data_IF_302387688668
#
_entry.id   IF_302387688668
#
_cell.length_a   1.000
_cell.length_b   1.000
_cell.length_c   1.000
_cell.angle_alpha   90.00
_cell.angle_beta   90.00
_cell.angle_gamma   90.00
#
_symmetry.space_group_name_H-M   'P 1'
#
loop_
_entity.id
_entity.type
_entity.pdbx_description
1 polymer ?
#
# COMPACT_ATOMS: atom_id res chain seq x y z
N UNK A 1 -18.73 10.93 -12.55
CA UNK A 1 -17.11 11.38 -12.92
C UNK A 1 -16.73 11.29 -11.48
N UNK A 2 -15.96 10.70 -11.13
CA UNK A 2 -15.91 10.28 -9.51
C UNK A 2 -13.85 10.91 -10.08
N UNK A 3 -14.12 12.41 -9.44
CA UNK A 3 -13.18 12.97 -9.87
C UNK A 3 -11.94 12.31 -7.52
N UNK A 4 -10.89 12.03 -7.98
CA UNK A 4 -10.40 11.85 -7.22
C UNK A 4 -10.38 12.92 -5.72
N UNK A 5 -10.09 13.15 -4.40
CA UNK A 5 -10.19 13.59 -3.83
C UNK A 5 -9.21 14.12 -3.27
N UNK A 6 -8.91 15.56 -3.32
CA UNK A 6 -7.45 16.16 -3.17
C UNK A 6 -6.78 15.01 -2.16
N UNK A 7 -7.21 14.98 -1.08
CA UNK A 7 -6.51 14.04 -0.36
C UNK A 7 -5.74 12.74 -0.88
N UNK A 8 -6.95 11.94 -1.88
CA UNK A 8 -6.34 10.70 -2.49
C UNK A 8 -5.10 11.34 -3.26
N UNK A 9 -4.71 11.74 -3.80
CA UNK A 9 -3.21 12.34 -4.48
C UNK A 9 -2.30 12.52 -3.14
N UNK A 10 -2.51 13.38 -2.34
CA UNK A 10 -1.60 13.27 -1.05
C UNK A 10 -1.29 12.02 -0.73
N UNK A 11 -2.30 11.32 -0.33
CA UNK A 11 -1.75 10.04 0.15
C UNK A 11 -1.11 9.02 -0.93
N UNK A 12 -1.63 8.78 -2.33
CA UNK A 12 -0.79 8.19 -3.44
C UNK A 12 0.61 8.77 -3.41
N UNK A 13 1.00 10.01 -3.86
CA UNK A 13 2.44 10.23 -3.24
C UNK A 13 2.81 10.31 -2.06
N UNK A 14 2.23 10.34 -1.17
CA UNK A 14 3.14 9.66 0.26
C UNK A 14 3.49 7.61 -0.29
N UNK A 15 2.73 7.73 -0.70
CA UNK A 15 2.82 5.98 -0.80
C UNK A 15 3.77 5.75 -1.76
N UNK A 16 4.21 6.67 -3.06
CA UNK A 16 4.85 6.46 -3.61
C UNK A 16 6.30 6.55 -3.18
N UNK A 17 6.31 7.71 -2.43
CA UNK A 17 7.87 7.94 -1.76
C UNK A 17 8.14 7.13 -0.94
N UNK A 18 7.28 6.32 -0.07
CA UNK A 18 7.21 5.30 0.83
C UNK A 18 8.07 3.81 0.02
N UNK A 19 6.86 3.61 -0.84
CA UNK A 19 7.29 2.65 -1.37
C UNK A 19 8.48 2.17 -2.53
N UNK A 20 8.81 2.98 -3.33
CA UNK A 20 9.78 3.06 -4.05
C UNK A 20 10.56 2.82 -4.13
N UNK A 21 11.45 2.99 -3.03
CA UNK A 21 13.08 2.69 -2.39
C UNK A 21 12.76 0.62 -1.92
N UNK A 22 11.68 0.71 -1.64
CA UNK A 22 11.38 -0.52 -0.74
C UNK A 22 11.36 -1.89 -1.78
N UNK A 23 10.40 -1.57 -2.97
CA UNK A 23 10.24 -2.02 -4.21
C UNK A 23 11.08 -2.02 -5.11
N UNK A 24 12.30 -1.20 -4.60
CA UNK A 24 13.42 -1.14 -5.53
C UNK A 24 14.68 -1.84 -5.51
N UNK A 25 14.85 -1.82 -3.82
CA UNK A 25 15.96 -2.62 -3.34
C UNK A 25 15.35 -4.40 -3.36
N UNK A 26 13.71 -4.40 -3.45
CA UNK A 26 14.03 -6.08 -3.87
C UNK A 26 13.51 -6.58 -5.12
N UNK A 27 13.95 -5.64 -5.84
CA UNK A 27 14.30 -5.64 -7.59
C UNK A 27 14.86 -7.20 -7.62
N UNK A 28 16.49 -7.14 -7.20
CA UNK A 28 17.56 -8.40 -6.97
C UNK A 28 16.56 -9.26 -6.69
N UNK A 29 15.92 -9.56 -5.58
CA UNK A 29 15.05 -10.89 -4.89
C UNK A 29 14.06 -11.23 -6.03
N UNK A 30 13.55 -10.27 -6.29
CA UNK A 30 12.40 -10.50 -7.75
C UNK A 30 12.90 -11.24 -8.75
N UNK A 31 14.34 -10.85 -9.55
CA UNK A 31 15.54 -11.07 -10.63
C UNK A 31 15.70 -12.77 -10.26
N UNK A 32 16.01 -13.22 -8.83
CA UNK A 32 16.54 -14.51 -8.27
C UNK A 32 15.43 -15.53 -8.59
N UNK A 33 14.43 -15.19 -8.53
CA UNK A 33 12.88 -15.68 -8.26
C UNK A 33 12.83 -16.36 -9.97
N UNK A 34 12.75 -15.80 -10.59
CA UNK A 34 13.06 -16.36 -12.08
C UNK A 34 11.57 -15.72 -12.55
N UNK A 35 11.05 -14.49 -11.91
CA UNK A 35 9.85 -14.05 -11.99
C UNK A 35 9.50 -13.07 -13.38
N UNK A 36 10.57 -13.57 -14.45
CA UNK A 36 10.32 -12.01 -15.80
C UNK A 36 8.72 -12.58 -16.33
N UNK A 37 7.99 -11.60 -15.75
CA UNK A 37 6.60 -11.65 -16.45
C UNK A 37 7.02 -9.65 -17.19
N UNK A 38 6.52 -9.47 -18.11
CA UNK A 38 6.71 -8.41 -18.50
C UNK A 38 5.86 -7.24 -18.45
N UNK A 39 4.57 -7.76 -18.00
CA UNK A 39 3.56 -6.86 -17.66
C UNK A 39 3.05 -6.51 -16.37
N UNK A 40 3.12 -7.94 -15.64
CA UNK A 40 2.67 -7.93 -14.26
C UNK A 40 3.98 -7.82 -13.31
N UNK A 41 4.44 -7.19 -13.00
CA UNK A 41 5.77 -6.92 -11.80
C UNK A 41 5.40 -6.82 -11.09
N UNK A 42 5.84 -6.88 -9.76
CA UNK A 42 6.47 -6.65 -8.31
C UNK A 42 6.04 -5.19 -7.90
N UNK A 43 6.34 -4.42 -8.54
CA UNK A 43 5.65 -2.79 -8.16
C UNK A 43 4.01 -3.04 -8.88
N UNK A 44 3.72 -3.16 -9.66
CA UNK A 44 2.19 -3.16 -10.29
C UNK A 44 1.66 -4.05 -9.27
N UNK A 45 1.91 -5.44 -8.93
CA UNK A 45 1.24 -6.33 -7.79
C UNK A 45 1.32 -5.70 -6.43
N UNK A 46 2.00 -5.16 -5.80
CA UNK A 46 1.79 -4.47 -4.74
C UNK A 46 1.30 -2.84 -4.65
N UNK A 47 1.04 -2.27 -6.07
CA UNK A 47 0.11 -1.30 -6.41
C UNK A 47 -1.24 -1.44 -6.72
N UNK A 48 -1.60 -2.62 -6.84
CA UNK A 48 -3.20 -3.55 -6.93
C UNK A 48 -3.56 -4.24 -5.65
N UNK A 49 -2.81 -4.83 -4.92
CA UNK A 49 -3.29 -5.17 -3.42
C UNK A 49 -3.20 -4.31 -2.81
N UNK A 50 -2.93 -2.85 -2.63
CA UNK A 50 -2.66 -1.54 -1.73
C UNK A 50 -4.03 -0.87 -2.45
N UNK A 51 -4.36 -0.61 -3.61
CA UNK A 51 -5.54 -0.19 -3.96
C UNK A 51 -7.11 -1.02 -3.63
N UNK A 52 -6.78 -2.20 -3.79
CA UNK A 52 -7.79 -2.91 -3.59
C UNK A 52 -8.04 -3.09 -1.65
N UNK A 53 -6.81 -3.02 -0.80
CA UNK A 53 -7.38 -2.92 0.51
C UNK A 53 -7.64 -1.57 0.79
N UNK A 54 -7.00 -0.26 0.21
CA UNK A 54 -7.36 1.11 0.48
C UNK A 54 -8.37 1.56 -0.45
N UNK A 55 -8.65 1.14 -1.70
CA UNK A 55 -9.81 1.68 -2.28
C UNK A 55 -11.03 1.01 -2.31
N UNK A 56 -10.99 -0.14 -1.38
CA UNK A 56 -12.19 -1.34 -1.19
C UNK A 56 -12.72 -1.81 -2.56
N UNK A 57 -11.71 -1.96 -3.80
CA UNK A 57 -12.21 -2.49 -4.90
C UNK A 57 -12.71 -4.15 -4.30
N UNK A 58 -14.18 -4.05 -4.92
CA UNK A 58 -15.27 -5.45 -3.95
C UNK A 58 -14.65 -6.62 -5.17
N UNK A 59 -14.21 -6.64 -6.43
CA UNK A 59 -13.91 -7.75 -7.12
C UNK A 59 -12.39 -7.79 -7.74
N UNK A 60 -11.63 -8.56 -8.49
CA UNK A 60 -10.83 -8.80 -9.56
C UNK A 60 -11.29 -8.20 -10.93
N UNK A 61 -12.36 -8.40 -10.77
CA UNK A 61 -12.90 -7.87 -12.71
C UNK A 61 -12.88 -6.08 -12.18
N UNK A 62 -13.09 -5.69 -11.05
CA UNK A 62 -13.56 -3.97 -11.07
C UNK A 62 -11.74 -3.81 -10.85
N UNK A 63 -11.11 -4.34 -10.49
CA UNK A 63 -9.56 -3.88 -10.06
C UNK A 63 -9.09 -3.71 -11.55
N UNK A 64 -9.17 -5.22 -12.72
CA UNK A 64 -9.01 -5.11 -14.03
C UNK A 64 -9.08 -3.74 -14.36
N UNK A 65 -10.38 -3.41 -14.61
CA UNK A 65 -11.34 -2.22 -15.22
C UNK A 65 -10.32 -0.84 -14.63
N UNK A 66 -10.31 -0.80 -13.49
CA UNK A 66 -9.37 0.10 -12.52
C UNK A 66 -8.12 0.45 -13.23
N UNK A 67 -7.21 -0.55 -13.05
CA UNK A 67 -5.65 -0.99 -13.66
C UNK A 67 -5.78 -0.23 -14.79
N UNK A 68 -6.82 -0.53 -15.87
CA UNK A 68 -6.50 -0.68 -17.41
C UNK A 68 -6.80 1.00 -17.80
N UNK A 69 -7.71 1.54 -16.62
CA UNK A 69 -8.13 2.80 -16.97
C UNK A 69 -7.49 3.95 -16.51
N UNK A 70 -7.25 3.96 -14.81
CA UNK A 70 -6.87 4.58 -14.39
C UNK A 70 -5.39 4.56 -13.71
N UNK A 71 -4.73 2.99 -13.55
CA UNK A 71 -4.07 2.41 -12.95
C UNK A 71 -3.90 2.22 -11.54
N UNK A 72 -3.16 2.37 -10.92
CA UNK A 72 -3.60 2.28 -9.64
C UNK A 72 -2.31 2.94 -8.74
N UNK A 73 -2.78 3.49 -7.43
CA UNK A 73 -1.54 4.51 -7.13
C UNK A 73 -0.52 4.96 -7.85
N UNK A 74 0.90 5.09 -7.56
CA UNK A 74 1.56 5.93 -8.49
C UNK A 74 2.01 4.82 -9.71
N UNK A 75 1.17 4.20 -10.36
CA UNK A 75 1.50 3.35 -11.60
C UNK A 75 0.72 3.67 -12.25
N UNK A 76 0.64 3.98 -13.56
CA UNK A 76 0.06 4.17 -14.53
C UNK A 76 -0.81 3.18 -15.38
N UNK A 77 -1.71 3.50 -15.62
CA UNK A 77 -2.74 2.45 -16.65
C UNK A 77 -1.97 1.48 -17.21
N UNK A 78 -2.22 -0.11 -17.34
CA UNK A 78 -1.62 -1.15 -17.83
C UNK A 78 -2.05 -2.20 -18.13
N UNK A 79 -2.45 -2.50 -19.93
CA UNK A 79 -2.72 -3.02 -20.37
C UNK A 79 -2.51 -4.80 -19.56
N UNK A 80 -3.73 -5.40 -19.17
CA UNK A 80 -3.71 -6.34 -17.92
C UNK A 80 -5.22 -6.92 -18.41
N UNK A 81 -5.08 -8.27 -18.68
CA UNK A 81 -6.34 -9.46 -18.67
C UNK A 81 -6.75 -10.12 -17.07
N UNK A 82 -8.22 -9.97 -17.36
CA UNK A 82 -8.27 -10.32 -15.92
C UNK A 82 -7.86 -11.98 -15.78
N UNK A 83 -7.65 -13.04 -17.15
CA UNK A 83 -7.19 -14.24 -16.19
C UNK A 83 -5.96 -13.95 -15.78
N UNK A 84 -4.83 -12.96 -16.30
CA UNK A 84 -3.85 -13.33 -15.82
C UNK A 84 -3.29 -12.54 -14.46
N UNK A 85 -4.38 -11.32 -13.93
CA UNK A 85 -4.01 -11.02 -12.69
C UNK A 85 -4.91 -11.67 -11.79
N UNK A 86 -6.08 -12.47 -12.30
CA UNK A 86 -6.17 -13.45 -11.32
C UNK A 86 -5.73 -14.78 -11.24
N UNK A 87 -5.13 -15.13 -11.78
CA UNK A 87 -3.66 -15.95 -11.43
C UNK A 87 -2.72 -15.84 -11.14
N UNK A 88 -2.00 -14.46 -11.04
CA UNK A 88 -0.81 -13.69 -10.80
C UNK A 88 -1.03 -13.71 -9.16
N UNK A 89 -2.46 -13.34 -8.48
CA UNK A 89 -3.19 -12.74 -7.34
C UNK A 89 -3.12 -14.47 -6.52
N UNK A 90 -3.63 -15.25 -6.98
CA UNK A 90 -3.13 -16.83 -6.77
C UNK A 90 -2.05 -17.61 -6.56
N UNK A 91 -0.98 -16.99 -7.22
CA UNK A 91 0.50 -17.64 -7.35
C UNK A 91 1.52 -16.48 -7.01
N UNK A 92 0.98 -15.34 -6.58
CA UNK A 92 1.96 -13.97 -6.19
C UNK A 92 2.62 -14.54 -4.67
N UNK A 93 3.76 -14.91 -4.54
CA UNK A 93 4.69 -15.39 -2.90
C UNK A 93 4.52 -14.08 -2.31
N UNK A 94 3.72 -14.28 -1.06
CA UNK A 94 3.09 -13.60 0.40
C UNK A 94 4.51 -13.18 0.93
N UNK A 95 5.74 -13.90 0.53
CA UNK A 95 7.12 -13.38 1.07
C UNK A 95 7.64 -12.05 0.47
N UNK A 96 7.31 -11.92 -0.63
CA UNK A 96 7.69 -10.64 -1.48
C UNK A 96 6.63 -9.70 -0.71
N UNK A 97 5.41 -9.40 -0.38
CA UNK A 97 4.64 -8.55 0.22
C UNK A 97 5.09 -8.53 1.72
N UNK A 98 5.63 -9.34 2.77
CA UNK A 98 6.07 -9.46 3.64
C UNK A 98 7.73 -8.65 3.85
N UNK A 99 8.49 -9.14 2.93
CA UNK A 99 9.79 -8.28 2.75
C UNK A 99 10.16 -6.25 2.33
N UNK A 100 8.71 -6.58 1.74
CA UNK A 100 8.15 -5.55 1.49
C UNK A 100 7.88 -4.69 2.95
N UNK A 101 6.92 -5.47 3.62
CA UNK A 101 6.96 -4.19 4.92
C UNK A 101 7.52 -4.44 6.20
N UNK A 102 8.44 -5.70 5.89
CA UNK A 102 9.60 -5.39 7.04
C UNK A 102 10.76 -4.79 6.16
N UNK A 103 10.86 -4.40 5.42
CA UNK A 103 11.73 -3.28 4.72
C UNK A 103 11.12 -1.65 5.28
N UNK A 104 9.90 -1.69 5.41
CA UNK A 104 9.10 -0.32 6.20
C UNK A 104 9.10 0.16 7.39
N UNK A 105 9.11 -1.11 7.85
CA UNK A 105 8.39 -0.87 9.43
C UNK A 105 9.86 -0.51 10.39
N UNK A 106 11.20 -0.27 9.85
CA UNK A 106 12.35 0.68 10.48
C UNK A 106 11.58 2.04 10.14
N UNK A 107 11.47 2.68 9.20
CA UNK A 107 11.28 3.63 8.91
C UNK A 107 9.76 4.40 9.37
N UNK A 108 8.47 3.30 9.24
CA UNK A 108 7.37 3.79 10.22
C UNK A 108 7.42 3.98 11.61
N UNK A 109 8.46 2.86 12.51
CA UNK A 109 8.61 3.06 13.46
C UNK A 109 9.13 4.23 13.94
N UNK A 110 10.42 5.03 13.20
CA UNK A 110 11.24 6.21 13.32
C UNK A 110 9.58 7.34 13.09
N UNK A 111 9.00 7.31 11.84
CA UNK A 111 8.15 8.31 11.58
C UNK A 111 6.85 8.23 13.32
N UNK A 112 6.91 7.23 13.28
CA UNK A 112 5.78 7.29 14.83
C UNK A 112 6.49 7.69 15.95
N UNK A 113 7.12 7.07 16.38
CA UNK A 113 8.04 8.35 17.21
C UNK A 113 8.20 9.67 17.32
N UNK A 114 8.98 10.07 16.02
CA UNK A 114 8.58 11.66 16.02
C UNK A 114 7.10 12.57 16.48
N UNK A 115 6.41 11.82 15.63
CA UNK A 115 4.98 12.07 15.64
C UNK A 115 4.30 12.99 16.73
N UNK A 116 4.11 13.70 16.87
CA UNK A 116 3.56 14.10 18.07
C UNK A 116 2.21 14.41 17.92
N UNK A 117 1.14 13.49 18.65
CA UNK A 117 -0.27 13.31 18.18
C UNK A 117 -1.12 13.97 19.63
N UNK A 118 -1.72 14.89 19.93
CA UNK A 118 -2.19 15.59 20.87
C UNK A 118 -3.91 14.39 21.35
N UNK A 119 -3.83 14.33 22.54
CA UNK A 119 -4.73 13.69 22.75
C UNK A 119 -6.26 14.22 22.84
N UNK A 120 -6.68 13.00 22.24
CA UNK A 120 -8.56 13.32 21.93
C UNK A 120 -8.96 13.83 23.26
N UNK A 121 -9.39 15.13 22.97
CA UNK A 121 -10.12 15.70 24.37
C UNK A 121 -10.57 15.22 25.06
N UNK A 122 -11.28 14.17 25.03
CA UNK A 122 -12.05 13.12 25.80
C UNK A 122 -10.95 12.42 26.89
N UNK A 123 -9.73 12.04 26.36
CA UNK A 123 -8.98 11.04 26.76
C UNK A 123 -8.11 12.38 27.82
N UNK A 124 -7.68 13.44 27.11
CA UNK A 124 -6.71 14.82 28.20
C UNK A 124 -7.94 14.74 29.16
N UNK A 125 -9.22 14.97 28.91
CA UNK A 125 -9.76 15.14 30.18
C UNK A 125 -9.96 14.21 31.51
N UNK A 126 -10.28 12.80 30.82
CA UNK A 126 -10.10 11.71 31.57
C UNK A 126 -8.80 11.50 32.67
N UNK A 127 -7.40 11.57 32.03
CA UNK A 127 -6.43 11.73 32.71
C UNK A 127 -6.14 12.86 33.71
N UNK A 128 -6.95 14.10 33.54
CA UNK A 128 -7.08 15.31 34.41
C UNK A 128 -7.58 14.94 35.31
N UNK A 129 -8.77 14.15 35.49
CA UNK A 129 -10.06 14.09 36.52
C UNK A 129 -10.08 12.75 37.42
N UNK A 130 -9.29 11.40 36.48
CA UNK A 130 -9.13 9.87 37.00
C UNK A 130 -7.53 9.84 37.12
N UNK A 131 -6.45 10.70 37.09
CA UNK A 131 -5.04 10.20 36.92
C UNK A 131 -4.84 9.58 38.12
N UNK A 132 -5.80 9.50 39.25
CA UNK A 132 -5.20 8.92 40.68
C UNK A 132 -5.93 7.34 40.86
N UNK A 133 -6.57 7.01 39.83
CA UNK A 133 -7.67 5.94 39.71
C UNK A 133 -6.68 4.50 38.99
N UNK A 134 -5.81 5.59 37.94
CA UNK A 134 -4.97 4.60 36.94
C UNK A 134 -3.56 4.28 37.15
N UNK A 135 -3.16 4.78 38.92
CA UNK A 135 -1.95 4.35 39.48
C UNK A 135 -2.51 2.71 40.13
#
# INVERSE_FOLDING_TARGET
MNVPDPQDEAIQKQFEELLSPAIYAQSTFYRSLNLRDRILNLPLMIAAVLAMLWRQIPSVCELTKTLNREGALWMRPAKISQPALSKRLLTFPAELFQQVLHSLLPKLRERWKVRQRPLPESVSNALSHFGHIMR
#
